data_IF_722643195427
#
_entry.id   IF_722643195427
#
_cell.length_a   1.000
_cell.length_b   1.000
_cell.length_c   1.000
_cell.angle_alpha   90.00
_cell.angle_beta   90.00
_cell.angle_gamma   90.00
#
_symmetry.space_group_name_H-M   'P 1'
#
loop_
_entity.id
_entity.type
_entity.pdbx_description
1 polymer ?
#
# COMPACT_ATOMS: atom_id res chain seq x y z
N UNK A 1 33.98 26.57 66.42
CA UNK A 1 32.95 26.31 65.25
C UNK A 1 33.58 26.84 63.66
N UNK A 2 34.12 25.96 63.21
CA UNK A 2 34.65 25.98 61.77
C UNK A 2 34.06 25.71 60.53
N UNK A 3 34.05 26.72 59.76
CA UNK A 3 33.28 26.52 58.37
C UNK A 3 34.19 25.87 57.21
N UNK A 4 32.90 24.71 56.82
CA UNK A 4 33.69 24.25 55.66
C UNK A 4 34.08 24.59 54.37
N UNK A 5 35.54 24.71 53.79
CA UNK A 5 36.19 24.98 53.01
C UNK A 5 35.27 24.58 51.80
N UNK A 6 34.71 24.94 50.62
CA UNK A 6 34.05 24.83 49.55
C UNK A 6 35.10 24.36 48.72
N UNK A 7 35.71 22.99 48.09
CA UNK A 7 36.56 22.55 47.43
C UNK A 7 35.92 22.63 46.15
N UNK A 8 36.44 23.82 45.47
CA UNK A 8 36.19 24.07 43.96
C UNK A 8 36.13 22.88 43.35
N UNK A 9 35.17 22.51 42.34
CA UNK A 9 35.48 21.17 41.63
C UNK A 9 35.87 21.65 40.38
N UNK A 10 37.58 20.87 40.30
CA UNK A 10 38.16 21.04 38.98
C UNK A 10 37.08 21.19 37.69
N UNK A 11 37.15 21.45 36.94
CA UNK A 11 36.40 21.47 35.80
C UNK A 11 37.01 20.90 34.39
N UNK A 12 37.61 19.33 34.94
CA UNK A 12 38.16 18.64 33.92
C UNK A 12 38.04 18.96 32.71
N UNK A 13 38.84 20.16 31.97
CA UNK A 13 38.43 20.09 30.83
C UNK A 13 38.48 19.27 29.73
N UNK A 14 37.77 18.57 29.38
CA UNK A 14 37.57 17.11 28.19
C UNK A 14 37.46 17.74 27.21
N UNK A 15 38.93 17.53 26.92
CA UNK A 15 39.30 17.26 25.42
C UNK A 15 38.26 17.08 24.83
N UNK A 16 37.87 17.44 23.44
CA UNK A 16 36.81 17.48 22.63
C UNK A 16 37.64 15.93 22.22
N UNK A 17 36.63 14.93 21.60
CA UNK A 17 36.76 13.77 21.20
C UNK A 17 37.04 14.48 19.47
N UNK A 18 38.02 13.94 19.03
CA UNK A 18 38.29 14.43 17.68
C UNK A 18 36.65 13.85 16.66
N UNK A 19 36.26 13.35 17.04
CA UNK A 19 34.74 12.38 16.70
C UNK A 19 33.99 13.60 16.61
N UNK A 20 33.45 14.69 18.03
CA UNK A 20 32.70 15.34 18.25
C UNK A 20 31.94 15.94 17.23
N UNK A 21 32.60 16.25 16.36
CA UNK A 21 32.42 17.42 15.17
C UNK A 21 31.32 16.27 14.17
N UNK A 22 32.28 15.50 13.88
CA UNK A 22 31.61 14.56 12.88
C UNK A 22 30.17 13.80 13.47
N UNK A 23 30.21 13.30 14.93
CA UNK A 23 29.06 13.36 15.45
C UNK A 23 28.18 14.02 15.57
N UNK A 24 27.93 15.07 15.55
CA UNK A 24 27.17 16.31 15.33
C UNK A 24 26.59 16.64 13.93
N UNK A 25 27.88 16.39 13.01
CA UNK A 25 27.21 16.48 11.75
C UNK A 25 26.50 15.50 11.36
N UNK A 26 27.28 14.33 11.63
CA UNK A 26 25.94 13.15 11.40
C UNK A 26 24.35 13.08 11.91
N UNK A 27 24.74 13.16 13.09
CA UNK A 27 23.18 13.36 14.32
C UNK A 27 22.32 14.45 13.03
N UNK A 28 22.91 15.61 12.30
CA UNK A 28 22.11 16.96 11.69
C UNK A 28 21.63 16.05 10.46
N UNK A 29 22.12 15.14 9.63
CA UNK A 29 21.85 14.42 9.08
C UNK A 29 20.98 13.47 9.05
N UNK A 30 20.80 12.98 9.95
CA UNK A 30 20.08 11.83 10.42
C UNK A 30 18.59 12.50 10.98
N UNK A 31 18.88 13.82 11.58
CA UNK A 31 17.34 14.54 11.79
C UNK A 31 16.70 15.05 10.68
N UNK A 32 17.54 15.13 9.47
CA UNK A 32 16.92 15.75 8.41
C UNK A 32 16.49 14.87 7.63
N UNK A 33 17.37 13.31 7.52
CA UNK A 33 16.80 11.86 6.37
C UNK A 33 15.74 11.79 7.31
N UNK A 34 15.22 11.28 8.53
CA UNK A 34 14.44 11.57 9.28
C UNK A 34 13.12 12.26 9.14
N UNK A 35 13.06 13.49 9.29
CA UNK A 35 12.22 14.29 8.95
C UNK A 35 12.07 14.38 7.29
N UNK A 36 12.53 14.10 6.25
CA UNK A 36 12.37 14.13 4.81
C UNK A 36 11.90 12.71 4.59
N UNK A 37 12.03 11.59 5.68
CA UNK A 37 11.14 10.38 5.51
C UNK A 37 9.87 10.26 5.89
N UNK A 38 9.70 11.01 7.20
CA UNK A 38 8.16 11.73 7.70
C UNK A 38 7.31 12.39 6.74
N UNK A 39 7.75 13.72 6.31
CA UNK A 39 7.22 14.17 5.27
C UNK A 39 6.76 13.21 4.11
N UNK A 40 7.93 12.53 3.45
CA UNK A 40 7.41 11.83 2.30
C UNK A 40 6.12 10.99 2.21
N UNK A 41 6.08 10.00 3.73
CA UNK A 41 5.43 9.19 4.11
C UNK A 41 3.58 10.42 4.61
N UNK A 42 3.88 11.38 4.78
CA UNK A 42 2.68 12.35 5.02
C UNK A 42 1.88 12.28 3.52
N UNK A 43 3.20 13.49 2.88
CA UNK A 43 2.31 13.33 1.65
C UNK A 43 2.14 12.28 0.87
N UNK A 44 2.25 11.23 0.71
CA UNK A 44 1.75 10.14 0.36
C UNK A 44 0.58 9.77 0.74
N UNK A 45 0.29 9.83 2.21
CA UNK A 45 -0.77 9.39 2.57
C UNK A 45 -1.66 10.80 1.73
N UNK A 46 -1.69 12.07 1.90
CA UNK A 46 -2.44 12.89 1.58
C UNK A 46 -2.96 12.61 0.25
N UNK A 47 -1.99 12.78 -0.77
CA UNK A 47 -2.34 12.33 -1.86
C UNK A 47 -2.71 11.08 -2.26
N UNK A 48 -2.24 10.09 -1.73
CA UNK A 48 -3.09 8.58 -2.24
C UNK A 48 -4.40 8.50 -1.60
N UNK A 49 -4.81 9.35 -0.17
CA UNK A 49 -6.23 9.87 0.18
C UNK A 49 -7.29 10.22 -0.82
N UNK A 50 -6.84 11.43 -1.18
CA UNK A 50 -7.02 12.47 -1.89
C UNK A 50 -7.51 11.43 -3.37
N UNK A 51 -6.57 10.68 -4.12
CA UNK A 51 -6.80 9.71 -5.48
C UNK A 51 -7.64 8.59 -5.41
N UNK A 52 -7.74 8.55 -3.88
CA UNK A 52 -9.39 7.24 -3.63
C UNK A 52 -10.09 7.83 -3.24
N UNK A 53 -10.47 9.09 -2.48
CA UNK A 53 -11.52 9.17 -2.69
C UNK A 53 -12.05 9.73 -3.81
N UNK A 54 -11.31 10.29 -4.91
CA UNK A 54 -12.24 10.80 -6.50
C UNK A 54 -12.35 8.86 -6.87
N UNK A 55 -11.38 8.47 -6.93
CA UNK A 55 -11.70 6.98 -7.11
C UNK A 55 -13.28 6.24 -6.85
N UNK A 56 -13.03 6.29 -5.13
CA UNK A 56 -15.08 6.46 -4.79
C UNK A 56 -16.01 7.12 -5.47
N UNK A 57 -15.60 8.37 -5.44
CA UNK A 57 -17.07 9.27 -6.09
C UNK A 57 -17.48 8.62 -7.21
N UNK A 58 -16.30 8.39 -8.23
CA UNK A 58 -15.93 7.95 -9.49
C UNK A 58 -16.87 6.88 -9.56
N UNK A 59 -16.95 5.57 -8.72
CA UNK A 59 -17.56 4.37 -8.41
C UNK A 59 -19.03 4.65 -7.93
N UNK A 60 -19.14 5.37 -7.27
CA UNK A 60 -20.38 5.46 -6.56
C UNK A 60 -21.19 6.05 -8.17
N UNK A 61 -20.75 6.85 -8.55
CA UNK A 61 -21.87 7.63 -9.90
C UNK A 61 -21.80 6.76 -10.81
N UNK A 62 -20.82 6.10 -11.00
CA UNK A 62 -20.94 4.75 -12.38
C UNK A 62 -22.21 3.50 -11.80
N UNK A 63 -21.81 3.41 -10.97
CA UNK A 63 -23.00 2.03 -9.87
C UNK A 63 -24.52 2.91 -10.18
N UNK A 64 -24.51 4.42 -9.68
CA UNK A 64 -25.61 5.26 -9.36
C UNK A 64 -26.17 4.83 -11.34
N UNK A 65 -25.07 5.33 -12.10
CA UNK A 65 -25.66 5.08 -13.73
C UNK A 65 -26.11 3.96 -14.20
N UNK A 66 -25.10 2.60 -13.54
CA UNK A 66 -26.23 1.51 -13.95
C UNK A 66 -27.39 1.74 -13.49
N UNK A 67 -28.34 2.14 -12.55
CA UNK A 67 -29.36 1.54 -12.05
C UNK A 67 -30.70 2.75 -12.99
N UNK A 68 -29.96 3.50 -13.93
CA UNK A 68 -30.53 4.05 -14.97
C UNK A 68 -31.07 3.89 -15.92
N UNK A 69 -32.61 4.39 -16.51
CA UNK A 69 -32.92 3.81 -17.68
C UNK A 69 -32.22 3.88 -18.80
N UNK A 70 -31.90 2.57 -20.07
CA UNK A 70 -30.62 2.58 -20.89
C UNK A 70 -31.74 2.35 -21.90
N UNK A 71 -31.64 3.17 -23.08
CA UNK A 71 -31.83 2.97 -24.48
C UNK A 71 -31.65 2.16 -25.77
N UNK A 72 -32.09 1.29 -26.00
CA UNK A 72 -30.81 0.38 -26.85
C UNK A 72 -31.31 1.09 -28.39
N UNK A 73 -30.57 0.43 -28.96
CA UNK A 73 -30.41 1.17 -30.74
C UNK A 73 -29.04 0.51 -31.44
N UNK A 74 -30.20 0.85 -32.75
CA UNK A 74 -28.31 0.69 -33.64
C UNK A 74 -27.60 1.66 -33.98
N UNK A 75 -26.31 1.58 -34.01
CA UNK A 75 -25.50 2.34 -34.19
C UNK A 75 -25.46 1.94 -35.66
N UNK A 76 -25.15 3.03 -36.89
CA UNK A 76 -24.44 3.24 -38.34
C UNK A 76 -23.54 4.07 -38.04
N UNK A 77 -22.21 3.47 -38.55
CA UNK A 77 -20.83 4.18 -38.63
C UNK A 77 -20.95 4.94 -40.20
N UNK A 78 -20.70 6.30 -39.98
CA UNK A 78 -20.68 7.31 -41.37
C UNK A 78 -19.51 7.67 -41.48
N UNK A 79 -18.72 7.80 -40.56
CA UNK A 79 -17.24 8.40 -41.07
C UNK A 79 -16.40 7.72 -39.60
N UNK A 80 -15.22 8.08 -39.72
CA UNK A 80 -14.34 7.52 -38.72
C UNK A 80 -13.01 8.68 -38.49
N UNK A 81 -13.19 9.09 -37.60
CA UNK A 81 -12.01 10.18 -36.71
C UNK A 81 -11.09 9.33 -36.51
N UNK A 82 -9.47 9.90 -37.46
CA UNK A 82 -8.65 9.41 -36.96
C UNK A 82 -7.51 9.58 -34.96
N UNK A 83 -7.30 8.67 -34.98
CA UNK A 83 -6.53 8.54 -33.30
C UNK A 83 -5.20 9.04 -33.09
N UNK A 84 -4.42 9.98 -32.44
CA UNK A 84 -3.33 10.33 -32.58
C UNK A 84 -2.54 9.16 -31.86
N UNK A 85 -2.81 7.99 -31.84
CA UNK A 85 -2.18 6.66 -31.55
C UNK A 85 -2.36 5.66 -32.52
N UNK A 86 -2.76 5.86 -33.77
CA UNK A 86 -3.10 4.92 -34.27
C UNK A 86 -4.47 4.64 -34.83
N UNK A 87 -5.26 3.98 -35.37
CA UNK A 87 -6.71 3.57 -35.59
C UNK A 87 -8.06 4.76 -35.79
N UNK A 88 -8.97 4.08 -35.65
CA UNK A 88 -9.78 5.09 -36.43
C UNK A 88 -11.02 5.40 -34.87
N UNK A 89 -11.56 6.59 -34.68
CA UNK A 89 -13.13 6.61 -33.57
C UNK A 89 -14.15 6.17 -34.69
N UNK A 90 -15.02 5.25 -34.34
CA UNK A 90 -15.93 5.72 -35.32
C UNK A 90 -17.02 6.72 -34.68
N UNK A 91 -17.40 7.09 -35.78
CA UNK A 91 -18.66 8.45 -35.76
C UNK A 91 -19.65 7.89 -36.65
N UNK A 92 -20.81 8.29 -35.94
CA UNK A 92 -22.25 8.24 -36.58
C UNK A 92 -23.69 8.26 -36.51
N UNK A 93 -24.53 7.82 -36.97
CA UNK A 93 -25.76 7.84 -36.41
C UNK A 93 -25.95 6.70 -35.76
N UNK A 94 -26.82 6.91 -34.66
CA UNK A 94 -27.73 6.36 -33.38
C UNK A 94 -29.22 6.09 -33.43
N UNK A 95 -29.70 5.04 -33.90
CA UNK A 95 -31.43 4.64 -33.83
C UNK A 95 -31.76 4.15 -32.95
N UNK A 96 -32.54 4.80 -31.53
CA UNK A 96 -33.36 3.73 -30.84
C UNK A 96 -34.22 2.55 -32.02
N UNK A 97 -34.40 1.76 -30.90
CA UNK A 97 -35.03 0.45 -31.10
C UNK A 97 -36.69 0.82 -31.42
N UNK A 98 -37.09 1.61 -31.37
CA UNK A 98 -38.20 2.26 -31.70
C UNK A 98 -38.31 3.24 -32.52
N UNK A 99 -37.40 3.78 -33.06
CA UNK A 99 -37.20 4.61 -34.19
C UNK A 99 -37.64 6.04 -33.62
N UNK A 100 -37.70 6.39 -32.63
CA UNK A 100 -38.25 7.69 -31.83
C UNK A 100 -37.27 8.49 -31.47
N UNK A 101 -36.00 8.07 -31.67
CA UNK A 101 -35.05 8.91 -31.37
C UNK A 101 -33.93 8.49 -32.28
N UNK A 102 -33.59 9.71 -32.95
CA UNK A 102 -32.40 10.11 -33.78
C UNK A 102 -31.19 10.64 -33.11
N UNK A 103 -29.36 10.23 -32.94
CA UNK A 103 -28.52 10.86 -32.77
C UNK A 103 -28.07 10.98 -33.69
N UNK A 104 -27.23 11.91 -34.51
CA UNK A 104 -26.09 11.87 -35.64
C UNK A 104 -25.29 12.66 -34.66
N UNK A 105 -23.49 12.14 -35.83
CA UNK A 105 -22.60 12.45 -34.69
C UNK A 105 -22.11 11.86 -33.67
N UNK A 106 -22.70 11.30 -33.21
CA UNK A 106 -22.35 10.26 -32.24
C UNK A 106 -20.86 9.24 -32.32
N UNK A 107 -20.30 9.26 -31.19
CA UNK A 107 -19.42 8.04 -31.12
C UNK A 107 -19.57 7.22 -30.69
N UNK A 108 -18.99 5.87 -31.35
CA UNK A 108 -18.87 4.58 -30.49
C UNK A 108 -18.34 4.50 -29.60
N UNK A 109 -18.63 4.06 -28.49
CA UNK A 109 -17.68 3.10 -27.27
C UNK A 109 -18.02 1.89 -27.38
N UNK A 110 -17.08 1.36 -28.29
CA UNK A 110 -16.96 0.12 -28.98
C UNK A 110 -16.46 -0.39 -30.35
N UNK A 111 -16.76 -1.82 -30.74
CA UNK A 111 -16.65 -1.68 -32.26
C UNK A 111 -17.75 -2.16 -33.04
N UNK A 112 -17.80 -1.80 -33.92
CA UNK A 112 -18.52 -2.35 -35.14
C UNK A 112 -18.18 -3.54 -35.62
N UNK A 113 -19.86 -4.40 -36.19
CA UNK A 113 -19.57 -5.19 -37.15
C UNK A 113 -19.08 -5.08 -38.37
N UNK A 114 -18.75 -6.17 -39.77
CA UNK A 114 -18.22 -6.24 -41.18
C UNK A 114 -19.04 -5.07 -41.95
N UNK A 115 -20.24 -4.81 -41.25
CA UNK A 115 -21.56 -4.04 -41.85
C UNK A 115 -21.55 -2.43 -41.49
N UNK A 116 -20.17 -2.22 -40.84
CA UNK A 116 -20.37 -0.67 -39.78
C UNK A 116 -21.43 -0.57 -38.70
N UNK A 117 -21.50 -1.54 -38.33
CA UNK A 117 -23.33 -0.94 -37.50
C UNK A 117 -23.00 -2.10 -36.56
N UNK A 118 -23.46 -1.25 -35.00
CA UNK A 118 -23.48 -2.16 -33.43
C UNK A 118 -24.64 -1.36 -32.98
N UNK A 119 -24.93 -2.88 -32.22
CA UNK A 119 -25.87 -2.89 -31.35
C UNK A 119 -25.41 -2.13 -30.04
N UNK A 120 -25.86 -0.40 -29.56
CA UNK A 120 -25.43 0.00 -28.69
C UNK A 120 -26.72 0.82 -27.44
N UNK A 121 -26.39 1.29 -26.34
CA UNK A 121 -27.27 1.65 -25.12
C UNK A 121 -26.85 3.07 -25.08
N UNK A 122 -27.99 3.78 -25.00
CA UNK A 122 -27.50 5.84 -24.38
C UNK A 122 -28.45 6.13 -23.20
N UNK A 123 -27.80 6.67 -22.80
CA UNK A 123 -28.22 7.04 -20.85
C UNK A 123 -28.13 8.18 -20.88
N UNK A 124 -29.63 8.82 -21.30
CA UNK A 124 -29.61 10.45 -21.42
C UNK A 124 -29.71 10.81 -19.82
N UNK A 125 -29.98 10.52 -19.30
CA UNK A 125 -29.67 10.81 -17.67
C UNK A 125 -28.62 10.60 -16.60
N UNK A 126 -27.68 9.90 -16.85
CA UNK A 126 -26.62 9.38 -16.17
C UNK A 126 -25.70 10.51 -15.81
N UNK A 127 -24.81 10.79 -14.76
CA UNK A 127 -24.32 11.75 -13.72
C UNK A 127 -22.76 11.84 -14.84
N UNK A 128 -22.61 10.64 -15.65
CA UNK A 128 -21.34 10.91 -16.78
C UNK A 128 -22.50 10.37 -17.63
N UNK A 129 -23.21 11.78 -18.63
CA UNK A 129 -23.84 11.69 -19.37
C UNK A 129 -24.18 11.42 -20.81
N UNK A 130 -24.27 10.50 -21.46
CA UNK A 130 -24.09 10.03 -22.78
C UNK A 130 -24.21 11.43 -23.09
N UNK A 131 -25.33 11.72 -23.52
CA UNK A 131 -25.89 13.69 -23.90
C UNK A 131 -25.23 14.33 -24.03
N UNK A 132 -24.40 14.66 -22.75
CA UNK A 132 -23.58 15.77 -22.70
C UNK A 132 -22.35 15.39 -23.44
N UNK A 133 -21.80 14.15 -23.73
CA UNK A 133 -20.47 13.42 -24.16
C UNK A 133 -21.15 13.00 -25.73
N UNK A 134 -22.15 12.76 -26.11
CA UNK A 134 -22.45 12.10 -28.02
C UNK A 134 -21.67 11.01 -27.67
N UNK A 135 -22.06 9.91 -27.25
CA UNK A 135 -21.29 8.57 -26.89
C UNK A 135 -22.31 7.15 -26.96
N UNK A 136 -22.33 6.38 -27.84
CA UNK A 136 -23.34 4.95 -27.34
C UNK A 136 -22.71 4.26 -27.29
N UNK A 137 -23.03 3.34 -26.00
CA UNK A 137 -21.61 2.46 -25.42
C UNK A 137 -22.47 0.79 -26.07
N UNK A 138 -21.71 -0.14 -26.41
CA UNK A 138 -21.80 -1.25 -27.02
C UNK A 138 -22.05 -2.26 -25.55
N UNK A 139 -22.80 -3.25 -25.85
CA UNK A 139 -23.43 -4.13 -24.38
C UNK A 139 -21.81 -4.75 -23.87
N UNK A 140 -21.10 -5.29 -24.40
CA UNK A 140 -19.69 -5.27 -23.47
C UNK A 140 -18.93 -4.23 -22.79
N UNK A 141 -18.91 -2.93 -23.45
CA UNK A 141 -18.45 -1.50 -22.70
C UNK A 141 -19.49 -1.60 -21.52
N UNK A 142 -20.39 -2.02 -21.53
CA UNK A 142 -21.57 -1.44 -19.99
C UNK A 142 -21.21 -1.88 -18.71
N UNK A 143 -21.03 -0.93 -18.02
CA UNK A 143 -20.64 -0.79 -16.86
C UNK A 143 -18.97 -1.45 -16.35
N UNK A 144 -18.36 -1.63 -17.66
CA UNK A 144 -16.61 -1.40 -17.55
C UNK A 144 -16.23 -0.93 -16.69
N UNK A 145 -16.80 0.94 -16.68
CA UNK A 145 -16.45 1.77 -16.10
C UNK A 145 -16.06 1.61 -14.24
N UNK A 146 -17.05 1.26 -14.26
CA UNK A 146 -17.66 0.73 -13.12
C UNK A 146 -16.70 -0.21 -12.45
N UNK A 147 -16.35 -1.33 -13.22
CA UNK A 147 -15.50 -2.47 -12.69
C UNK A 147 -13.95 -1.86 -12.71
N UNK A 148 -13.60 -1.30 -13.96
CA UNK A 148 -12.51 -1.07 -14.03
C UNK A 148 -11.57 0.46 -12.62
N UNK A 149 -12.94 1.36 -11.95
CA UNK A 149 -12.58 2.24 -11.50
C UNK A 149 -12.61 1.37 -10.28
N UNK A 150 -13.66 0.63 -9.84
CA UNK A 150 -13.28 -0.34 -8.69
C UNK A 150 -12.31 -1.35 -8.51
N UNK A 151 -11.49 -1.65 -9.17
CA UNK A 151 -10.07 -2.72 -9.72
C UNK A 151 -9.30 -1.44 -9.21
N UNK A 152 -9.33 -0.25 -9.94
CA UNK A 152 -8.12 0.63 -9.36
C UNK A 152 -8.32 1.38 -8.32
N UNK A 153 -9.43 1.43 -7.76
CA UNK A 153 -9.81 1.66 -5.74
C UNK A 153 -9.22 0.65 -4.79
N UNK A 154 -9.27 -0.50 -5.47
CA UNK A 154 -9.18 -1.54 -4.33
C UNK A 154 -6.91 -1.62 -4.52
N UNK A 155 -6.79 -1.24 -5.74
CA UNK A 155 -5.26 -1.31 -5.98
C UNK A 155 -4.67 -0.29 -5.40
N UNK A 156 -5.03 0.69 -5.48
CA UNK A 156 -4.86 2.16 -4.52
C UNK A 156 -5.06 1.84 -3.06
N UNK A 157 -5.69 1.29 -2.76
CA UNK A 157 -6.17 1.33 -0.90
C UNK A 157 -5.10 0.24 -0.53
N UNK A 158 -5.23 -0.93 -1.68
CA UNK A 158 -3.88 -2.12 -1.33
C UNK A 158 -2.93 -1.80 -0.96
N UNK A 159 -2.17 -0.77 -2.24
CA UNK A 159 -0.68 -0.37 -2.05
C UNK A 159 -0.60 0.76 -1.18
N UNK A 160 -1.63 1.57 -0.39
CA UNK A 160 -1.10 2.14 0.35
C UNK A 160 -1.34 1.27 2.10
N UNK A 161 -2.58 0.42 2.03
CA UNK A 161 -1.80 -0.61 2.81
C UNK A 161 -0.62 -0.99 3.30
N UNK A 162 -0.45 -1.52 1.64
CA UNK A 162 1.14 -2.18 1.66
C UNK A 162 2.54 -1.55 2.34
N UNK A 163 2.28 -0.16 1.51
CA UNK A 163 2.95 1.04 1.83
C UNK A 163 3.41 0.92 3.31
N UNK A 164 2.57 1.32 4.13
CA UNK A 164 1.86 1.23 5.34
C UNK A 164 2.61 0.39 6.44
N UNK A 165 2.21 -0.99 6.01
CA UNK A 165 3.07 -2.22 6.47
C UNK A 165 4.28 -2.25 6.12
N UNK A 166 5.08 -1.60 5.24
CA UNK A 166 6.45 -1.97 4.88
C UNK A 166 7.23 -0.51 5.65
N UNK A 167 6.67 0.33 5.68
CA UNK A 167 6.99 1.48 6.70
C UNK A 167 6.85 1.09 8.54
N UNK A 168 6.59 -0.08 8.61
CA UNK A 168 6.17 -0.04 10.09
C UNK A 168 5.29 0.36 10.66
N UNK A 169 4.23 1.60 10.06
CA UNK A 169 3.02 2.25 10.73
C UNK A 169 1.89 1.08 10.91
N UNK A 170 1.55 0.24 10.10
CA UNK A 170 0.57 -1.16 10.21
C UNK A 170 1.35 -2.08 10.67
N UNK A 171 1.33 -2.94 11.98
CA UNK A 171 1.57 -4.61 12.43
C UNK A 171 0.32 -5.22 11.84
N UNK A 172 1.08 -5.79 10.75
CA UNK A 172 0.16 -6.51 9.83
C UNK A 172 0.30 -7.94 10.85
N UNK A 173 -0.72 -8.84 11.12
CA UNK A 173 -0.68 -10.34 11.38
C UNK A 173 0.22 -11.09 10.98
N UNK A 174 1.23 -11.16 10.81
CA UNK A 174 2.52 -12.32 9.77
C UNK A 174 1.83 -13.51 9.91
N UNK A 175 1.74 -13.91 9.19
CA UNK A 175 1.35 -15.40 9.69
C UNK A 175 3.09 -16.19 9.65
N UNK A 176 3.98 -16.08 9.61
CA UNK A 176 5.39 -16.14 9.95
C UNK A 176 5.73 -15.77 11.68
N UNK A 177 4.90 -14.75 12.06
CA UNK A 177 4.65 -14.86 13.76
C UNK A 177 4.02 -15.62 14.17
N UNK A 178 2.73 -16.05 13.82
CA UNK A 178 2.44 -17.50 14.02
C UNK A 178 2.64 -18.12 14.08
N UNK A 179 3.80 -18.43 12.69
CA UNK A 179 4.31 -19.76 12.66
C UNK A 179 5.48 -19.84 13.53
N UNK A 180 6.23 -18.69 13.84
CA UNK A 180 7.53 -18.72 14.97
C UNK A 180 6.78 -19.30 16.07
N UNK A 181 5.86 -18.61 16.99
CA UNK A 181 5.12 -19.14 18.09
C UNK A 181 4.41 -20.35 18.27
N UNK A 182 4.18 -20.87 17.21
CA UNK A 182 3.67 -22.33 17.29
C UNK A 182 5.08 -23.00 17.14
N UNK A 183 6.15 -22.99 16.35
CA UNK A 183 7.41 -23.72 16.68
C UNK A 183 7.92 -23.28 17.62
N UNK A 184 7.93 -22.26 18.63
CA UNK A 184 8.51 -22.28 19.73
C UNK A 184 7.71 -22.74 20.75
N UNK A 185 6.41 -22.82 20.96
CA UNK A 185 5.63 -23.66 21.39
C UNK A 185 5.64 -25.47 21.71
N UNK A 186 6.22 -25.58 20.15
CA UNK A 186 6.35 -27.15 19.76
C UNK A 186 7.76 -27.49 20.54
N UNK A 187 9.08 -26.46 20.26
CA UNK A 187 10.51 -26.41 20.80
C UNK A 187 10.18 -26.00 22.61
N UNK A 188 8.92 -26.04 23.21
CA UNK A 188 9.28 -25.68 24.55
C UNK A 188 8.77 -27.17 25.36
N UNK A 189 8.08 -27.42 24.31
CA UNK A 189 7.87 -28.92 24.83
C UNK A 189 8.44 -29.80 24.81
N UNK A 190 9.47 -29.56 23.59
CA UNK A 190 10.77 -30.65 23.52
C UNK A 190 12.12 -30.26 24.51
N UNK A 191 12.03 -29.32 25.13
CA UNK A 191 13.22 -29.05 26.06
C UNK A 191 13.43 -28.95 27.34
N UNK A 192 12.18 -28.84 27.60
CA UNK A 192 11.82 -29.28 29.07
C UNK A 192 12.57 -30.95 29.26
N UNK A 193 12.90 -31.46 28.66
CA UNK A 193 13.46 -32.81 28.66
C UNK A 193 14.90 -32.69 28.26
N UNK A 194 15.66 -31.68 28.49
CA UNK A 194 17.03 -31.53 28.01
C UNK A 194 17.60 -30.50 28.84
N UNK A 195 18.35 -30.85 29.96
CA UNK A 195 18.76 -30.05 31.22
C UNK A 195 19.47 -28.80 30.53
N UNK A 196 18.95 -27.44 31.44
CA UNK A 196 19.36 -26.42 30.75
C UNK A 196 21.29 -26.28 31.22
N UNK A 197 21.76 -25.67 29.86
CA UNK A 197 23.36 -25.30 30.43
C UNK A 197 23.85 -25.03 31.33
N UNK A 198 23.12 -23.56 32.13
CA UNK A 198 23.12 -23.25 33.58
C UNK A 198 23.46 -24.44 34.16
N UNK A 199 22.89 -25.49 34.36
CA UNK A 199 22.97 -26.29 35.46
C UNK A 199 23.98 -27.64 35.00
N UNK A 200 23.97 -27.69 34.05
CA UNK A 200 25.63 -28.46 33.46
C UNK A 200 26.94 -27.61 33.95
N UNK A 201 26.92 -26.28 33.62
CA UNK A 201 28.13 -25.52 33.84
C UNK A 201 27.83 -25.44 35.84
N UNK A 202 27.34 -25.48 36.37
CA UNK A 202 26.97 -25.42 37.57
C UNK A 202 27.86 -26.32 38.46
N UNK A 203 27.14 -27.67 38.06
CA UNK A 203 27.87 -29.03 38.15
C UNK A 203 29.46 -29.51 37.91
N UNK A 204 29.58 -28.51 36.92
CA UNK A 204 31.07 -28.67 36.44
C UNK A 204 32.00 -28.38 37.77
N UNK A 205 31.40 -26.28 38.10
CA UNK A 205 32.63 -25.65 38.60
C UNK A 205 32.26 -26.78 40.56
N UNK A 206 31.31 -27.30 41.18
CA UNK A 206 31.25 -27.89 41.91
C UNK A 206 32.25 -29.43 42.08
N UNK A 207 32.62 -29.65 40.73
CA UNK A 207 33.78 -30.44 40.79
C UNK A 207 34.69 -30.88 40.63
N UNK A 208 35.02 -29.43 39.79
CA UNK A 208 36.36 -28.55 40.09
C UNK A 208 37.05 -28.20 41.11
N UNK A 209 36.34 -28.00 42.12
CA UNK A 209 36.60 -27.34 43.78
C UNK A 209 36.41 -28.65 44.63
N UNK A 210 36.24 -29.68 44.10
CA UNK A 210 36.96 -30.51 45.05
C UNK A 210 37.88 -31.80 44.84
N UNK A 211 37.81 -31.59 43.34
CA UNK A 211 39.27 -32.07 43.02
C UNK A 211 40.25 -31.26 43.75
N UNK A 212 39.94 -30.55 43.67
CA UNK A 212 41.47 -29.11 44.05
C UNK A 212 42.09 -29.47 45.59
N UNK A 213 40.62 -29.61 46.81
CA UNK A 213 41.20 -29.85 47.65
C UNK A 213 41.60 -31.30 48.80
N UNK A 214 41.52 -32.10 47.53
CA UNK A 214 42.45 -34.13 47.64
C UNK A 214 43.95 -33.89 46.93
N UNK A 215 44.56 -32.84 46.69
CA UNK A 215 45.70 -32.57 46.44
C UNK A 215 46.34 -31.57 47.42
N UNK A 216 45.82 -31.47 48.13
CA UNK A 216 46.74 -30.83 49.36
C UNK A 216 47.35 -31.49 50.51
N UNK A 217 47.08 -32.58 50.54
CA UNK A 217 47.46 -33.58 51.95
C UNK A 217 48.04 -34.46 51.70
N UNK A 218 48.83 -34.88 51.14
CA UNK A 218 50.30 -35.75 50.62
C UNK A 218 51.26 -35.09 50.41
N UNK A 219 52.43 -34.72 51.40
CA UNK A 219 53.21 -34.56 51.62
C UNK A 219 54.08 -34.21 52.78
N UNK A 220 54.00 -35.07 53.17
CA UNK A 220 55.24 -35.43 54.68
C UNK A 220 56.60 -36.13 54.31
#
# INVERSE_FOLDING_TARGET
MSAPTRVASVTESRVPSPHAEYDRYMERQNRRRAWWRRFGQLAFYVIGSGLALVFAALLVAGVLDLGQPRIWGTFTQTDCEPRWRGGCRPVGTWVSDDGNIVKSGVYLDGWTDDTGTARAGYQPTAIISDEANNIVHTPMWTGAGAWLTGLVLLWCVGYMLFKAASWGDITLPSRRRARRQAQSATRSAGLATRGSPRRQYRRMLEQGTLSSDQEGDGGA
#
